data_IF_785706739597
#
_entry.id   IF_785706739597
#
_cell.length_a   1.000
_cell.length_b   1.000
_cell.length_c   1.000
_cell.angle_alpha   90.00
_cell.angle_beta   90.00
_cell.angle_gamma   90.00
#
_symmetry.space_group_name_H-M   'P 1'
#
loop_
_entity.id
_entity.type
_entity.pdbx_description
1 polymer ?
#
# COMPACT_ATOMS: atom_id res chain seq x y z
N UNK A 1 9.81 24.38 -18.96
CA UNK A 1 9.26 23.25 -18.35
C UNK A 1 10.06 22.50 -17.20
N UNK A 2 9.65 22.73 -16.10
CA UNK A 2 10.97 21.65 -15.36
C UNK A 2 9.66 20.73 -14.47
N UNK A 3 10.02 19.16 -14.34
CA UNK A 3 9.37 18.05 -13.80
C UNK A 3 9.82 18.08 -13.08
N UNK A 4 9.26 17.64 -11.67
CA UNK A 4 9.59 16.93 -10.47
C UNK A 4 9.10 15.58 -10.24
N UNK A 5 9.29 13.99 -10.84
CA UNK A 5 9.13 13.02 -11.28
C UNK A 5 8.69 12.34 -9.50
N UNK A 6 9.53 13.05 -9.06
CA UNK A 6 9.66 11.74 -7.33
C UNK A 6 8.84 11.77 -6.65
N UNK A 7 9.34 11.51 -5.56
CA UNK A 7 7.82 11.50 -4.35
C UNK A 7 8.12 12.30 -3.69
N UNK A 8 7.87 14.02 -3.84
CA UNK A 8 7.92 15.00 -2.84
C UNK A 8 6.54 15.01 -2.19
N UNK A 9 6.25 15.46 -1.20
CA UNK A 9 4.51 16.10 -0.79
C UNK A 9 4.61 16.90 -1.37
N UNK A 10 3.05 17.00 -2.22
CA UNK A 10 2.10 17.63 -3.11
C UNK A 10 2.20 19.46 -2.43
N UNK A 11 2.39 19.75 -1.20
CA UNK A 11 2.58 20.95 -0.61
C UNK A 11 3.58 21.46 -0.96
N UNK A 12 4.71 21.00 -1.07
CA UNK A 12 5.97 21.38 -2.04
C UNK A 12 6.32 21.94 -3.26
N UNK A 13 5.43 21.12 -4.06
CA UNK A 13 4.65 21.27 -5.19
C UNK A 13 4.36 22.97 -5.29
N UNK A 14 3.18 22.78 -4.74
CA UNK A 14 1.97 24.62 -4.16
C UNK A 14 3.53 25.04 -4.52
N UNK A 15 4.14 25.16 -3.51
CA UNK A 15 5.15 26.16 -3.00
C UNK A 15 5.64 26.52 -4.58
N UNK A 16 6.80 25.22 -4.76
CA UNK A 16 7.60 25.40 -6.13
C UNK A 16 7.02 26.00 -7.07
N UNK A 17 5.89 25.41 -7.47
CA UNK A 17 5.46 25.99 -8.47
C UNK A 17 5.14 28.03 -8.86
N UNK A 18 4.56 28.54 -7.55
CA UNK A 18 4.56 29.59 -6.89
C UNK A 18 5.70 30.37 -7.36
N UNK A 19 6.74 29.69 -6.80
CA UNK A 19 8.09 30.42 -6.99
C UNK A 19 8.81 30.64 -8.22
N UNK A 20 8.59 29.04 -9.01
CA UNK A 20 9.52 29.42 -10.19
C UNK A 20 8.10 30.22 -11.61
N UNK A 21 6.75 30.44 -11.17
CA UNK A 21 6.49 30.96 -11.96
C UNK A 21 6.49 32.52 -11.82
N UNK A 22 7.40 32.98 -10.98
CA UNK A 22 7.52 34.39 -10.64
C UNK A 22 8.79 34.51 -12.08
N UNK A 23 9.43 33.17 -12.49
CA UNK A 23 10.51 33.36 -12.84
C UNK A 23 10.16 32.79 -14.56
N UNK A 24 9.09 33.56 -14.56
CA UNK A 24 8.47 32.24 -15.99
C UNK A 24 8.76 30.38 -16.21
N UNK A 25 9.06 29.79 -15.43
CA UNK A 25 8.93 28.52 -15.52
C UNK A 25 8.28 27.80 -15.05
N UNK A 26 7.52 27.20 -16.02
CA UNK A 26 6.07 26.22 -15.90
C UNK A 26 7.05 24.36 -14.70
N UNK A 27 6.34 25.19 -14.04
CA UNK A 27 6.37 23.23 -12.97
C UNK A 27 5.36 22.31 -13.29
N UNK A 28 5.85 21.12 -13.25
CA UNK A 28 4.78 20.15 -13.51
C UNK A 28 5.05 18.75 -12.28
N UNK A 29 4.24 18.72 -11.39
CA UNK A 29 4.48 17.63 -10.19
C UNK A 29 3.90 15.76 -10.85
N UNK A 30 4.36 15.42 -11.52
CA UNK A 30 4.68 13.87 -12.06
C UNK A 30 4.58 12.78 -10.71
N UNK A 31 3.42 12.00 -10.33
CA UNK A 31 3.17 11.03 -9.51
C UNK A 31 3.71 10.15 -10.31
N UNK A 32 4.83 9.26 -10.46
CA UNK A 32 4.59 7.84 -11.20
C UNK A 32 4.70 6.71 -10.25
N UNK A 33 4.07 5.93 -11.26
CA UNK A 33 3.31 4.00 -10.39
C UNK A 33 4.18 3.14 -11.30
N UNK A 34 4.46 1.71 -11.12
CA UNK A 34 4.69 1.17 -11.51
C UNK A 34 5.94 0.35 -11.25
N UNK A 35 7.24 1.40 -10.53
CA UNK A 35 8.48 0.58 -10.52
C UNK A 35 9.16 0.26 -11.13
N UNK A 36 9.93 -1.12 -10.68
CA UNK A 36 11.08 -1.83 -12.19
C UNK A 36 10.36 -1.89 -13.05
N UNK A 37 9.13 -2.78 -13.01
CA UNK A 37 8.29 -3.55 -13.75
C UNK A 37 7.68 -2.41 -15.10
N UNK A 38 8.14 -1.03 -14.92
CA UNK A 38 7.22 0.27 -16.06
C UNK A 38 8.16 0.41 -17.26
N UNK A 39 9.59 -0.10 -16.74
CA UNK A 39 10.00 -0.10 -18.24
C UNK A 39 9.52 -0.74 -19.54
N UNK A 40 9.29 -2.03 -19.24
CA UNK A 40 8.80 -3.30 -19.90
C UNK A 40 7.07 -2.61 -20.24
N UNK A 41 6.34 -2.43 -19.53
CA UNK A 41 4.58 -2.20 -19.37
C UNK A 41 4.46 -0.60 -18.98
N UNK A 42 5.26 0.25 -19.38
CA UNK A 42 4.87 1.22 -19.02
C UNK A 42 4.41 1.76 -17.73
N UNK A 43 4.47 3.19 -17.09
CA UNK A 43 4.24 3.80 -15.88
C UNK A 43 2.66 4.37 -15.68
N UNK A 44 2.52 4.57 -14.86
CA UNK A 44 1.11 4.97 -14.65
C UNK A 44 1.41 6.47 -13.98
N UNK A 45 1.23 7.33 -14.01
CA UNK A 45 1.52 9.10 -14.24
C UNK A 45 0.22 9.61 -13.84
N UNK A 46 0.32 10.19 -12.47
CA UNK A 46 -0.68 11.39 -12.44
C UNK A 46 0.26 12.53 -11.97
N UNK A 47 -0.34 13.26 -12.56
CA UNK A 47 0.21 14.79 -12.92
C UNK A 47 -0.51 16.12 -12.71
N UNK A 48 0.25 16.96 -11.85
CA UNK A 48 -0.08 18.29 -11.21
C UNK A 48 0.48 19.24 -12.54
N UNK A 49 -0.42 20.49 -12.52
CA UNK A 49 0.18 21.62 -13.32
C UNK A 49 -0.77 22.28 -14.18
N UNK A 50 0.12 23.09 -14.48
CA UNK A 50 -0.54 24.23 -15.65
C UNK A 50 -1.20 23.23 -17.29
N UNK A 51 -2.29 23.70 -17.44
CA UNK A 51 -3.01 22.52 -18.68
C UNK A 51 -2.13 22.87 -19.76
N UNK A 52 -1.57 24.46 -20.13
CA UNK A 52 -0.68 23.96 -21.34
C UNK A 52 0.57 23.25 -21.19
N UNK A 53 1.30 23.95 -20.47
CA UNK A 53 2.52 22.84 -20.05
C UNK A 53 1.90 21.26 -20.48
N UNK A 54 0.95 20.67 -19.41
CA UNK A 54 0.76 19.17 -19.65
C UNK A 54 0.54 18.86 -21.08
N UNK A 55 -0.28 19.56 -21.88
CA UNK A 55 -0.34 19.59 -23.10
C UNK A 55 0.69 19.43 -23.97
N UNK A 56 1.58 20.41 -23.71
CA UNK A 56 2.57 20.89 -24.61
C UNK A 56 3.84 19.06 -24.20
N UNK A 57 3.15 18.51 -23.34
CA UNK A 57 4.27 17.39 -22.37
C UNK A 57 3.71 16.04 -23.02
N UNK A 58 2.34 15.99 -23.59
CA UNK A 58 1.77 14.83 -24.17
C UNK A 58 2.40 13.42 -24.82
N UNK A 59 3.08 14.02 -25.60
CA UNK A 59 3.69 13.04 -26.74
C UNK A 59 4.76 12.38 -25.32
N UNK A 60 5.34 12.69 -24.60
CA UNK A 60 6.11 12.10 -23.70
C UNK A 60 5.40 11.61 -22.06
N UNK A 61 4.36 11.97 -22.51
CA UNK A 61 3.73 10.81 -21.47
C UNK A 61 2.84 9.43 -21.81
N UNK A 62 2.68 10.02 -23.34
CA UNK A 62 2.25 9.03 -24.10
C UNK A 62 3.19 7.64 -24.08
N UNK A 63 4.37 8.10 -24.38
CA UNK A 63 5.37 7.66 -24.63
C UNK A 63 5.86 6.44 -23.14
N UNK A 64 5.78 7.10 -22.10
CA UNK A 64 6.38 6.94 -20.77
C UNK A 64 5.04 5.67 -20.17
N UNK A 65 3.67 5.70 -20.46
CA UNK A 65 2.50 5.22 -19.48
C UNK A 65 2.23 3.87 -20.74
N UNK A 66 1.71 3.01 -19.96
CA UNK A 66 1.23 1.84 -20.80
C UNK A 66 0.27 2.10 -21.87
N UNK A 67 -0.48 2.91 -22.58
CA UNK A 67 -1.56 2.73 -23.06
C UNK A 67 -2.40 2.08 -22.89
N UNK A 68 -3.32 2.14 -23.76
CA UNK A 68 -4.58 0.97 -23.77
C UNK A 68 -3.83 -0.64 -23.39
N UNK A 69 -3.06 -1.03 -23.62
CA UNK A 69 -2.80 -2.44 -22.96
C UNK A 69 -3.54 -3.18 -23.45
N UNK A 70 -3.92 -4.29 -22.42
CA UNK A 70 -4.95 -5.73 -22.85
C UNK A 70 -6.08 -5.17 -21.52
N UNK A 71 -5.97 -4.01 -21.09
CA UNK A 71 -7.18 -3.78 -19.99
C UNK A 71 -8.77 -2.92 -20.83
N UNK A 72 -9.79 -3.76 -20.89
CA UNK A 72 -10.75 -3.54 -21.46
C UNK A 72 -11.13 -1.67 -20.74
N UNK A 73 -11.47 -1.10 -21.40
CA UNK A 73 -12.50 0.35 -21.22
C UNK A 73 -13.51 0.03 -20.16
N UNK A 74 -13.72 0.39 -19.15
CA UNK A 74 -14.80 0.78 -18.09
C UNK A 74 -15.94 0.82 -18.91
N UNK A 75 -17.08 0.20 -19.12
CA UNK A 75 -18.25 0.59 -19.43
C UNK A 75 -18.68 1.90 -18.67
N UNK A 76 -18.99 3.05 -20.23
CA UNK A 76 -19.64 3.91 -19.84
C UNK A 76 -18.51 4.77 -19.92
N UNK A 77 -17.39 4.94 -20.81
CA UNK A 77 -16.46 6.01 -20.73
C UNK A 77 -16.44 6.30 -22.07
N UNK A 78 -17.03 5.40 -23.27
CA UNK A 78 -16.90 5.68 -24.50
C UNK A 78 -16.53 6.90 -25.53
N UNK A 79 -17.63 8.11 -24.45
CA UNK A 79 -17.65 9.53 -24.81
C UNK A 79 -16.94 10.36 -24.20
N UNK A 80 -15.64 9.89 -23.59
CA UNK A 80 -14.82 10.80 -22.53
C UNK A 80 -13.86 11.59 -23.15
N UNK A 81 -13.24 12.48 -23.29
CA UNK A 81 -12.03 12.97 -23.89
C UNK A 81 -11.01 13.27 -22.67
N UNK A 82 -10.43 11.94 -22.58
CA UNK A 82 -9.60 11.28 -21.03
C UNK A 82 -8.72 10.80 -21.80
N UNK A 83 -7.29 10.81 -21.10
CA UNK A 83 -6.14 10.10 -21.44
C UNK A 83 -5.76 9.04 -20.17
N UNK A 84 -6.88 9.20 -19.52
CA UNK A 84 -6.68 7.92 -18.19
C UNK A 84 -6.65 6.47 -19.12
N UNK A 85 -6.99 5.99 -20.15
CA UNK A 85 -7.12 4.96 -20.45
C UNK A 85 -6.10 4.28 -21.43
N UNK A 86 -4.78 5.75 -21.69
CA UNK A 86 -3.58 5.56 -21.37
C UNK A 86 -2.60 5.18 -20.47
N UNK A 87 -3.30 5.18 -19.24
CA UNK A 87 -2.85 5.09 -17.77
C UNK A 87 -1.67 6.83 -17.62
N UNK A 88 -2.31 7.94 -18.16
CA UNK A 88 -1.33 8.63 -17.45
C UNK A 88 -2.66 9.84 -17.28
N UNK A 89 -2.45 10.36 -16.56
CA UNK A 89 -3.81 11.71 -16.46
C UNK A 89 -3.60 13.04 -15.48
N UNK A 90 -3.78 14.07 -16.67
CA UNK A 90 -3.92 15.67 -15.36
C UNK A 90 -5.10 15.79 -14.71
N UNK A 91 -4.05 15.54 -13.50
CA UNK A 91 -4.82 15.20 -11.87
C UNK A 91 -5.78 16.57 -11.82
N UNK A 92 -4.99 17.94 -11.97
CA UNK A 92 -5.31 19.35 -11.95
C UNK A 92 -4.21 20.15 -11.77
N UNK A 93 -4.23 21.61 -10.61
CA UNK A 93 -3.74 21.88 -11.16
C UNK A 93 -2.12 21.51 -10.41
N UNK A 94 -0.95 22.69 -9.64
CA UNK A 94 -0.21 22.25 -9.05
C UNK A 94 -0.46 21.61 -8.28
N UNK A 95 0.66 20.56 -7.52
CA UNK A 95 0.15 19.17 -6.62
C UNK A 95 -0.84 18.09 -6.58
N UNK A 96 -1.41 18.47 -7.63
CA UNK A 96 -2.60 17.18 -7.94
C UNK A 96 -2.17 16.10 -8.12
N UNK A 97 -1.00 16.02 -8.87
CA UNK A 97 -0.31 14.49 -9.47
C UNK A 97 0.59 13.92 -8.33
N UNK A 98 1.20 14.76 -7.29
CA UNK A 98 2.20 13.99 -6.57
C UNK A 98 0.57 13.64 -4.77
N UNK A 99 -0.57 14.37 -4.93
CA UNK A 99 -1.32 14.31 -3.94
C UNK A 99 -2.31 12.84 -4.43
N UNK A 100 -2.78 12.49 -5.39
CA UNK A 100 -3.31 11.38 -6.31
C UNK A 100 -2.45 10.14 -5.85
N UNK A 101 -0.92 10.35 -6.22
CA UNK A 101 -0.04 8.98 -5.93
C UNK A 101 0.45 9.03 -4.87
N UNK A 102 0.31 10.14 -3.50
CA UNK A 102 0.09 10.22 -2.34
C UNK A 102 -1.01 8.88 -2.01
N UNK A 103 -2.20 9.49 -2.09
CA UNK A 103 -3.09 8.87 -1.90
C UNK A 103 -3.24 6.78 -2.00
N UNK A 104 -2.61 6.53 -3.32
CA UNK A 104 -2.87 5.68 -4.33
C UNK A 104 -1.51 4.59 -3.21
N UNK A 105 -0.59 5.41 -2.94
CA UNK A 105 0.54 4.51 -1.83
C UNK A 105 -0.43 4.26 -0.33
N UNK A 106 -1.27 5.18 -0.31
CA UNK A 106 -1.80 4.72 1.34
C UNK A 106 -2.60 3.28 0.73
N UNK A 107 -3.19 3.43 -0.33
CA UNK A 107 -4.63 2.14 -0.78
C UNK A 107 -3.16 1.45 -0.56
N UNK A 108 -2.04 1.08 -1.79
CA UNK A 108 -0.97 0.00 -1.45
C UNK A 108 -1.00 -0.62 -0.19
N UNK A 109 -0.55 0.11 0.51
CA UNK A 109 -0.37 -0.52 2.28
C UNK A 109 -1.10 -0.97 2.82
N UNK A 110 -2.93 -0.85 2.42
CA UNK A 110 -4.00 -1.39 2.58
C UNK A 110 -4.28 -2.34 1.67
N UNK A 111 -3.75 -2.86 0.73
CA UNK A 111 -4.32 -3.86 -0.20
C UNK A 111 -3.32 -4.87 0.73
N UNK A 112 -1.85 -4.50 0.73
CA UNK A 112 -0.64 -5.41 1.15
C UNK A 112 -1.16 -5.86 2.43
N UNK A 113 -1.57 -5.10 3.67
CA UNK A 113 -2.06 -5.87 4.83
C UNK A 113 -3.04 -6.61 4.53
N UNK A 114 -3.71 -6.42 3.68
CA UNK A 114 -5.15 -7.19 3.62
C UNK A 114 -5.04 -8.89 3.12
N UNK A 115 -3.89 -8.41 2.18
CA UNK A 115 -3.13 -10.01 2.21
C UNK A 115 -2.82 -10.53 3.26
N UNK A 116 -1.71 -9.92 3.59
CA UNK A 116 -0.78 -10.29 4.93
C UNK A 116 -1.60 -10.54 5.85
N UNK A 117 -2.71 -9.97 6.02
CA UNK A 117 -3.28 -10.63 7.84
C UNK A 117 -3.88 -12.34 7.32
N UNK A 118 -4.60 -11.85 6.09
CA UNK A 118 -5.43 -13.29 5.55
C UNK A 118 -4.28 -14.42 5.20
N UNK A 119 -3.54 -14.71 4.68
CA UNK A 119 -2.27 -15.61 4.65
C UNK A 119 -2.01 -15.49 5.86
N UNK A 120 -1.56 -14.64 7.01
CA UNK A 120 -1.15 -15.13 8.18
C UNK A 120 -2.42 -16.05 9.19
N UNK A 121 -3.73 -15.68 9.43
CA UNK A 121 -4.56 -16.69 9.16
C UNK A 121 -4.48 -18.29 8.69
N UNK A 122 -4.19 -18.05 7.66
CA UNK A 122 -3.83 -19.63 6.81
C UNK A 122 -2.96 -20.37 7.44
N UNK A 123 -1.72 -19.38 7.70
CA UNK A 123 0.09 -20.11 8.19
C UNK A 123 -0.49 -20.69 9.62
N UNK A 124 -1.42 -20.37 10.53
CA UNK A 124 -1.71 -20.34 11.62
C UNK A 124 -2.94 -21.72 11.63
N UNK A 125 -3.67 -22.11 10.66
CA UNK A 125 -4.84 -22.57 10.50
C UNK A 125 -4.22 -24.00 11.16
N UNK A 126 -2.81 -24.14 11.45
CA UNK A 126 -2.35 -25.66 11.83
C UNK A 126 -2.07 -25.49 13.66
N UNK A 127 -3.03 -24.80 14.55
CA UNK A 127 -2.58 -23.93 15.62
C UNK A 127 -3.24 -25.49 16.94
N UNK A 128 -3.79 -26.19 16.37
CA UNK A 128 -4.23 -26.79 17.12
C UNK A 128 -3.38 -28.65 17.10
N UNK A 129 -2.42 -28.88 16.57
CA UNK A 129 -1.47 -29.54 16.32
C UNK A 129 -0.22 -29.47 17.81
N UNK A 130 -0.60 -28.22 18.48
CA UNK A 130 0.40 -27.83 19.55
C UNK A 130 -0.17 -27.84 20.66
N UNK A 131 0.39 -28.51 21.73
CA UNK A 131 -0.10 -28.14 22.79
C UNK A 131 0.47 -27.07 23.60
N UNK A 132 -0.74 -26.38 24.15
CA UNK A 132 -0.94 -24.75 24.96
C UNK A 132 -0.68 -25.65 26.20
N UNK A 133 -0.03 -25.08 26.98
CA UNK A 133 -0.17 -24.36 28.67
C UNK A 133 -1.80 -23.71 28.94
N UNK A 134 -2.43 -24.53 29.20
CA UNK A 134 -3.59 -23.49 29.70
C UNK A 134 -2.99 -22.73 31.36
N UNK A 135 -3.16 -21.52 31.25
CA UNK A 135 -2.69 -20.29 32.45
C UNK A 135 -3.75 -19.27 32.46
N UNK A 136 -4.22 -19.37 33.60
CA UNK A 136 -4.41 -17.48 33.88
C UNK A 136 -4.28 -16.45 32.84
N UNK A 137 -3.37 -15.82 32.09
CA UNK A 137 -3.41 -15.18 31.34
C UNK A 137 -3.39 -15.63 29.86
N UNK A 138 -3.61 -16.37 29.34
CA UNK A 138 -3.57 -17.29 27.98
C UNK A 138 -5.10 -17.95 27.47
N UNK A 139 -5.74 -17.59 26.82
CA UNK A 139 -6.95 -17.91 26.33
C UNK A 139 -6.72 -19.04 25.64
N UNK A 140 -7.09 -20.40 26.16
CA UNK A 140 -7.07 -21.51 25.24
C UNK A 140 -7.97 -21.76 24.33
N UNK A 141 -6.96 -23.02 23.20
CA UNK A 141 -8.03 -22.90 22.51
C UNK A 141 -9.36 -23.85 22.40
N UNK A 142 -10.78 -23.58 22.46
CA UNK A 142 -11.66 -24.54 22.84
C UNK A 142 -12.10 -25.39 22.21
N UNK A 143 -11.61 -25.55 20.81
CA UNK A 143 -11.77 -26.58 19.88
C UNK A 143 -10.64 -26.81 18.56
N UNK A 144 -8.92 -27.61 19.16
CA UNK A 144 -8.31 -28.09 18.33
C UNK A 144 -7.85 -28.56 17.13
N UNK A 145 -9.16 -28.99 17.47
CA UNK A 145 -9.45 -30.48 16.11
C UNK A 145 -10.05 -29.79 15.14
N UNK A 146 -10.38 -28.21 15.04
CA UNK A 146 -10.73 -27.30 13.89
C UNK A 146 -9.86 -26.65 13.49
N UNK A 147 -8.36 -26.74 13.57
CA UNK A 147 -7.35 -25.78 13.11
C UNK A 147 -5.95 -27.16 13.26
N UNK A 148 -5.86 -28.25 12.60
CA UNK A 148 -5.55 -29.08 11.91
C UNK A 148 -4.81 -29.18 10.41
N UNK A 149 -4.96 -27.71 9.67
CA UNK A 149 -5.03 -28.07 8.53
C UNK A 149 -3.37 -27.19 8.26
N UNK A 150 -2.82 -27.98 7.47
CA UNK A 150 -0.93 -28.06 6.76
C UNK A 150 -1.32 -27.50 5.33
N UNK A 151 -1.63 -26.24 5.29
CA UNK A 151 -2.08 -25.64 3.87
C UNK A 151 -0.63 -25.25 3.05
N UNK A 152 -1.11 -25.49 1.95
CA UNK A 152 0.13 -24.79 1.04
C UNK A 152 -0.44 -23.49 0.35
N UNK A 153 0.29 -22.24 1.12
CA UNK A 153 -0.01 -21.30 1.01
C UNK A 153 0.66 -21.14 -0.51
N UNK A 154 1.44 -21.32 -0.89
CA UNK A 154 2.25 -20.98 -2.48
C UNK A 154 0.81 -21.57 -3.37
N UNK A 155 0.40 -22.86 -3.33
CA UNK A 155 -0.71 -23.31 -4.48
C UNK A 155 -1.94 -22.26 -3.86
N UNK A 156 -2.41 -21.80 -3.10
CA UNK A 156 -3.40 -21.27 -1.90
C UNK A 156 -3.32 -20.02 -3.15
N UNK A 157 -2.25 -19.39 -2.73
CA UNK A 157 -2.00 -17.96 -3.77
C UNK A 157 -1.80 -18.04 -5.32
N UNK A 158 -1.70 -19.19 -5.75
CA UNK A 158 -1.75 -19.61 -7.45
C UNK A 158 -3.03 -19.73 -7.67
N UNK A 159 -3.92 -20.32 -6.94
CA UNK A 159 -5.40 -21.11 -6.95
C UNK A 159 -5.93 -19.78 -6.97
N UNK A 160 -5.54 -18.20 -6.56
CA UNK A 160 -6.34 -16.97 -6.64
C UNK A 160 -6.53 -16.29 -7.17
N UNK A 161 -5.47 -16.45 -8.04
CA UNK A 161 -4.90 -15.96 -9.35
C UNK A 161 -6.20 -16.14 -10.55
N UNK A 162 -6.87 -17.02 -10.12
CA UNK A 162 -7.63 -17.09 -11.50
C UNK A 162 -8.94 -17.55 -11.13
N UNK A 163 -9.87 -16.33 -11.66
CA UNK A 163 -11.45 -16.48 -11.51
C UNK A 163 -11.76 -16.23 -9.82
N UNK A 164 -10.83 -15.82 -9.01
CA UNK A 164 -11.24 -14.78 -7.50
C UNK A 164 -11.51 -13.90 -8.00
N UNK A 165 -12.42 -13.28 -6.69
CA UNK A 165 -12.17 -11.79 -6.24
C UNK A 165 -11.52 -10.94 -6.40
N UNK A 166 -10.42 -11.27 -5.74
CA UNK A 166 -9.10 -10.95 -5.16
C UNK A 166 -8.30 -10.94 -6.24
N UNK A 167 -8.19 -11.33 -7.58
CA UNK A 167 -7.10 -11.23 -8.55
C UNK A 167 -6.68 -9.74 -8.23
N UNK A 168 -5.33 -9.50 -8.62
CA UNK A 168 -4.53 -8.31 -8.02
C UNK A 168 -3.08 -8.59 -8.15
N UNK A 169 -2.31 -7.23 -8.76
CA UNK A 169 -0.82 -7.48 -9.06
C UNK A 169 -0.06 -8.32 -8.13
N UNK A 170 -0.33 -7.30 -6.89
CA UNK A 170 0.49 -7.88 -5.39
C UNK A 170 -0.17 -9.13 -4.94
N UNK A 171 -1.31 -9.80 -5.39
CA UNK A 171 -1.41 -11.17 -5.40
C UNK A 171 -0.53 -11.77 -6.21
N UNK A 172 -0.02 -11.56 -7.58
CA UNK A 172 0.90 -11.80 -8.11
C UNK A 172 2.11 -12.16 -7.83
N UNK A 173 2.46 -10.83 -7.20
CA UNK A 173 3.75 -10.32 -6.70
C UNK A 173 4.28 -11.71 -5.33
N UNK A 174 2.76 -11.78 -4.46
CA UNK A 174 2.50 -12.75 -2.98
C UNK A 174 3.25 -14.34 -3.45
N UNK A 175 2.40 -14.80 -4.55
CA UNK A 175 2.45 -15.97 -5.29
C UNK A 175 4.03 -16.51 -6.16
N UNK A 176 4.71 -14.74 -6.43
CA UNK A 176 5.72 -15.37 -6.37
C UNK A 176 6.76 -15.80 -5.48
N UNK A 177 6.65 -14.74 -4.61
CA UNK A 177 7.16 -15.24 -3.48
C UNK A 177 7.29 -16.34 -2.79
N UNK A 178 6.21 -16.93 -2.33
CA UNK A 178 5.92 -17.49 -1.91
C UNK A 178 6.18 -19.13 -2.49
N UNK A 179 6.15 -19.33 -3.76
CA UNK A 179 6.60 -20.34 -5.28
C UNK A 179 7.85 -20.35 -5.10
N UNK A 180 8.91 -19.52 -4.79
CA UNK A 180 10.14 -19.27 -4.34
C UNK A 180 10.55 -19.46 -3.07
N UNK A 181 10.33 -18.95 -2.16
CA UNK A 181 9.97 -19.41 -0.62
C UNK A 181 8.77 -19.72 0.17
N UNK A 182 8.74 -20.84 0.36
CA UNK A 182 7.26 -20.92 1.37
C UNK A 182 7.09 -20.32 2.13
N UNK A 183 8.31 -20.20 3.03
CA UNK A 183 8.35 -19.82 4.97
C UNK A 183 9.07 -18.63 4.62
N UNK A 184 8.86 -17.47 3.71
CA UNK A 184 9.97 -16.40 3.36
C UNK A 184 11.06 -15.79 4.65
N UNK A 185 11.69 -17.16 4.85
CA UNK A 185 12.81 -17.18 5.78
C UNK A 185 13.81 -16.00 5.20
N UNK A 186 13.90 -15.51 4.22
CA UNK A 186 15.17 -14.57 3.84
C UNK A 186 14.91 -13.18 4.25
N UNK A 187 13.26 -12.59 4.67
CA UNK A 187 13.09 -11.48 5.46
C UNK A 187 12.58 -11.64 6.40
N UNK A 188 13.21 -10.54 7.22
CA UNK A 188 13.04 -10.55 8.84
C UNK A 188 11.77 -9.86 9.57
N UNK A 189 10.70 -9.77 8.51
CA UNK A 189 9.79 -9.24 8.92
C UNK A 189 9.32 -7.84 9.25
N UNK A 190 10.76 -7.07 9.91
CA UNK A 190 10.57 -5.75 9.78
C UNK A 190 10.23 -4.73 8.69
N UNK A 191 9.19 -4.00 8.29
CA UNK A 191 8.70 -3.87 7.59
C UNK A 191 8.83 -2.28 7.47
N UNK A 192 9.57 -1.21 6.58
CA UNK A 192 9.70 -0.16 6.22
C UNK A 192 8.56 1.10 5.63
N UNK A 193 8.46 2.02 5.70
CA UNK A 193 7.66 2.97 5.15
C UNK A 193 8.49 4.39 4.68
N UNK A 194 7.84 5.26 3.21
CA UNK A 194 8.55 5.90 2.84
C UNK A 194 8.24 6.85 2.88
N UNK A 195 7.14 7.24 3.49
CA UNK A 195 6.76 8.75 3.76
C UNK A 195 5.39 9.27 2.86
N UNK A 196 4.82 8.46 1.85
CA UNK A 196 3.20 8.90 1.33
C UNK A 196 2.53 7.75 2.39
N UNK A 197 2.20 7.14 2.98
CA UNK A 197 1.34 6.17 3.65
C UNK A 197 1.25 7.25 4.50
N UNK A 198 2.28 8.22 5.20
CA UNK A 198 1.79 8.68 6.43
C UNK A 198 1.22 9.97 6.28
N UNK A 199 1.61 10.51 4.85
CA UNK A 199 1.26 11.61 4.45
C UNK A 199 -0.85 11.92 3.81
N UNK A 200 -0.91 10.41 3.43
CA UNK A 200 -2.50 10.06 3.20
C UNK A 200 -3.29 9.99 4.26
N UNK A 201 -2.76 9.46 5.74
CA UNK A 201 -3.14 9.48 6.95
C UNK A 201 -3.47 10.77 7.43
N UNK A 202 -2.07 12.10 7.35
CA UNK A 202 -2.53 13.22 7.43
C UNK A 202 -3.63 13.95 6.92
N UNK A 203 -3.57 13.73 5.57
CA UNK A 203 -4.25 14.55 4.66
C UNK A 203 -5.70 14.14 5.21
N UNK A 204 -6.07 12.59 5.52
CA UNK A 204 -7.49 12.09 5.92
C UNK A 204 -7.79 12.86 7.23
N UNK A 205 -6.87 13.17 7.81
CA UNK A 205 -6.90 14.07 9.72
C UNK A 205 -7.61 14.92 9.54
N UNK A 206 -6.78 15.86 8.76
CA UNK A 206 -7.14 17.03 7.95
C UNK A 206 -8.60 17.09 7.26
N UNK A 207 -8.75 16.72 6.70
CA UNK A 207 -10.35 16.34 6.17
C UNK A 207 -11.27 15.76 6.51
N UNK A 208 -11.04 15.38 7.99
CA UNK A 208 -11.90 14.39 8.57
C UNK A 208 -12.34 13.44 8.05
N UNK A 209 -11.82 12.83 7.60
CA UNK A 209 -11.98 11.75 6.25
C UNK A 209 -11.65 10.45 7.32
N UNK A 210 -12.70 9.51 7.36
CA UNK A 210 -12.33 7.68 8.01
C UNK A 210 -11.72 7.18 7.02
N UNK A 211 -10.50 6.56 7.51
CA UNK A 211 -9.26 6.26 6.80
C UNK A 211 -8.78 4.78 7.97
N UNK A 212 -9.73 3.79 8.61
CA UNK A 212 -8.98 3.12 9.95
C UNK A 212 -8.15 1.68 8.98
N UNK A 213 -8.62 0.86 8.12
CA UNK A 213 -8.18 0.44 7.12
C UNK A 213 -6.59 1.22 6.64
N UNK A 214 -6.41 2.00 6.46
CA UNK A 214 -5.00 2.57 5.98
C UNK A 214 -4.23 3.10 6.70
N UNK A 215 -4.63 3.15 8.02
CA UNK A 215 -3.83 3.94 9.30
C UNK A 215 -3.75 2.66 10.15
N UNK A 216 -4.79 1.34 9.81
CA UNK A 216 -4.35 0.29 10.57
C UNK A 216 -2.87 -0.46 10.06
N UNK A 217 -2.93 0.06 8.64
CA UNK A 217 -1.85 -1.00 7.66
C UNK A 217 -0.89 0.09 8.14
N UNK A 218 -0.57 1.01 8.35
CA UNK A 218 0.16 1.96 8.42
C UNK A 218 1.11 1.81 9.85
N UNK A 219 0.40 1.61 11.20
CA UNK A 219 0.54 1.28 12.27
C UNK A 219 1.88 -0.27 12.28
N UNK A 220 0.70 -1.30 11.53
CA UNK A 220 1.33 -2.35 11.29
C UNK A 220 3.22 -2.34 11.11
N UNK A 221 3.05 -1.48 10.17
CA UNK A 221 4.69 -1.29 10.00
C UNK A 221 5.52 -0.35 11.12
N UNK A 222 4.54 -0.16 12.03
CA UNK A 222 5.48 0.78 13.01
C UNK A 222 5.32 -0.86 13.80
N UNK A 223 4.80 -1.36 14.52
CA UNK A 223 4.81 -2.72 15.42
C UNK A 223 5.67 -3.60 14.89
N UNK A 224 6.14 -3.62 13.48
CA UNK A 224 6.67 -4.60 12.84
C UNK A 224 8.39 -4.56 13.08
N UNK A 225 8.61 -3.05 13.39
CA UNK A 225 9.76 -2.05 14.12
C UNK A 225 9.90 -1.93 15.75
N UNK A 226 9.46 -3.07 16.14
CA UNK A 226 9.18 -2.56 17.89
C UNK A 226 8.70 -1.18 18.42
N UNK A 227 8.17 -0.21 17.80
CA UNK A 227 7.35 0.88 17.76
C UNK A 227 6.57 1.05 18.95
N UNK A 228 6.01 -0.25 19.32
CA UNK A 228 4.73 -0.46 20.44
C UNK A 228 5.16 -1.23 21.53
N UNK A 229 6.52 -1.25 21.52
CA UNK A 229 7.25 -2.24 23.05
C UNK A 229 6.96 -1.30 24.05
N UNK A 230 6.91 0.12 23.88
CA UNK A 230 7.02 0.97 25.45
C UNK A 230 5.15 1.02 25.79
N UNK A 231 4.37 1.24 24.64
CA UNK A 231 3.47 1.10 25.31
C UNK A 231 2.75 -0.74 25.92
N UNK A 232 3.22 -1.45 25.12
CA UNK A 232 2.90 -2.97 25.39
C UNK A 232 3.66 -2.89 26.68
N UNK A 233 5.04 -2.56 27.29
CA UNK A 233 5.30 -2.65 28.64
C UNK A 233 4.23 -2.04 29.76
N UNK A 234 3.69 -0.66 29.29
CA UNK A 234 2.91 -0.08 29.75
C UNK A 234 1.75 -0.85 30.46
N UNK A 235 0.99 -1.74 29.39
CA UNK A 235 -0.40 -2.50 29.40
C UNK A 235 0.51 -3.80 30.38
N UNK A 236 1.18 -4.07 30.64
CA UNK A 236 1.73 -5.43 31.44
C UNK A 236 2.34 -4.76 32.92
N UNK A 237 2.35 -3.37 32.75
CA UNK A 237 2.54 -2.97 34.18
C UNK A 237 1.28 -2.67 34.55
N UNK A 238 0.26 -2.29 34.02
CA UNK A 238 -1.28 -1.99 34.67
C UNK A 238 -1.95 -3.45 34.96
N UNK A 239 -1.47 -4.37 34.30
CA UNK A 239 -2.06 -5.84 34.36
C UNK A 239 -1.31 -6.17 35.41
N UNK A 240 0.04 -6.73 35.77
CA UNK A 240 0.64 -6.86 37.65
C UNK A 240 0.27 -5.96 38.86
N UNK A 241 0.18 -4.54 38.51
CA UNK A 241 -0.06 -3.93 39.41
C UNK A 241 -1.93 -3.59 39.96
N UNK A 242 -3.01 -4.03 38.98
CA UNK A 242 -3.98 -4.33 39.38
C UNK A 242 -4.38 -5.85 39.46
N UNK A 243 -4.02 -6.73 38.87
CA UNK A 243 -4.57 -8.12 39.06
C UNK A 243 -3.27 -8.93 39.30
N UNK A 244 -2.00 -8.74 39.75
CA UNK A 244 -0.91 -9.74 40.25
C UNK A 244 -0.77 -10.44 38.76
N UNK A 245 -0.88 -10.25 37.48
CA UNK A 245 -0.15 -10.95 36.50
C UNK A 245 0.98 -10.74 36.40
N UNK A 246 1.50 -12.29 36.34
CA UNK A 246 2.99 -11.76 36.50
C UNK A 246 3.36 -11.95 34.47
N UNK A 247 4.08 -11.33 33.52
CA UNK A 247 4.47 -11.54 32.36
C UNK A 247 5.12 -12.31 32.14
N UNK A 248 5.25 -13.13 31.22
CA UNK A 248 6.06 -14.14 30.65
C UNK A 248 7.19 -13.78 29.85
N UNK A 249 8.27 -13.76 30.44
CA UNK A 249 9.14 -13.49 29.50
C UNK A 249 10.12 -14.15 28.93
#
# INVERSE_FOLDING_TARGET
ILIDGGNSYYIDDIRRAGELKQNGVHYLDVGTSGGVAGLDRGYCLMIGGEREPVRNLDPIFQSLAPGMGLVPPAPGREDRESTAEQGYLHCGPPGAGHFVKMVHNGIEYGLMAAYAEGFNILKHANVGDFEREADAETTPLRHPEHYQYHLNLGDIAELWRRGSVVTSWLLDLTAKALAASPELGEFSGRVSDSGEGRWTINAAIDQGTPAPVLTAALFQRFSSRNEDEFANKVVSAMRFHFGGHQEKK
#
